data_IF_882430574407
#
_entry.id   IF_882430574407
#
_cell.length_a   1.000
_cell.length_b   1.000
_cell.length_c   1.000
_cell.angle_alpha   90.00
_cell.angle_beta   90.00
_cell.angle_gamma   90.00
#
_symmetry.space_group_name_H-M   'P 1'
#
loop_
_entity.id
_entity.type
_entity.pdbx_description
1 polymer ?
#
# COMPACT_ATOMS: atom_id res chain seq x y z
N UNK A 1 19.81 -14.85 -12.35
CA UNK A 1 18.07 -14.59 -12.99
C UNK A 1 18.23 -14.88 -14.09
N UNK A 2 17.01 -16.31 -14.85
CA UNK A 2 16.93 -15.87 -16.10
C UNK A 2 15.64 -15.46 -16.12
N UNK A 3 14.78 -14.82 -17.26
CA UNK A 3 13.82 -14.14 -17.87
C UNK A 3 12.85 -14.74 -17.29
N UNK A 4 12.74 -16.34 -17.08
CA UNK A 4 11.54 -17.40 -16.73
C UNK A 4 11.38 -17.17 -14.89
N UNK A 5 12.85 -16.99 -14.63
CA UNK A 5 12.93 -17.22 -12.79
C UNK A 5 12.39 -15.46 -12.91
N UNK A 6 12.43 -14.88 -13.03
CA UNK A 6 12.44 -13.34 -13.13
C UNK A 6 10.43 -13.04 -12.99
N UNK A 7 10.20 -13.60 -14.11
CA UNK A 7 8.23 -13.56 -14.36
C UNK A 7 7.43 -14.68 -13.48
N UNK A 8 8.38 -15.75 -12.95
CA UNK A 8 8.14 -16.47 -11.94
C UNK A 8 7.56 -15.99 -10.57
N UNK A 9 8.73 -15.10 -10.12
CA UNK A 9 8.87 -14.42 -9.08
C UNK A 9 8.24 -13.41 -8.80
N UNK A 10 7.48 -12.31 -9.91
CA UNK A 10 7.06 -11.37 -10.01
C UNK A 10 5.56 -11.64 -9.90
N UNK A 11 5.25 -12.75 -10.61
CA UNK A 11 4.02 -13.24 -10.55
C UNK A 11 3.51 -13.66 -9.23
N UNK A 12 4.48 -14.47 -8.17
CA UNK A 12 4.13 -14.82 -6.60
C UNK A 12 4.15 -13.65 -6.14
N UNK A 13 5.00 -12.57 -6.43
CA UNK A 13 4.97 -11.16 -5.71
C UNK A 13 3.56 -10.74 -5.88
N UNK A 14 3.15 -9.90 -7.20
CA UNK A 14 1.53 -9.93 -7.35
C UNK A 14 0.85 -10.98 -6.77
N UNK A 15 0.38 -12.36 -7.09
CA UNK A 15 -0.40 -12.73 -6.03
C UNK A 15 -0.47 -12.64 -5.26
N UNK A 16 0.49 -12.37 -3.86
CA UNK A 16 0.61 -12.41 -2.35
C UNK A 16 0.22 -10.37 -2.42
N UNK A 17 0.36 -9.42 -3.23
CA UNK A 17 0.12 -7.99 -3.46
C UNK A 17 -1.51 -8.37 -3.27
N UNK A 18 -2.23 -9.34 -4.55
CA UNK A 18 -3.66 -9.45 -4.76
C UNK A 18 -4.23 -9.61 -3.40
N UNK A 19 -3.86 -11.12 -2.61
CA UNK A 19 -4.15 -11.05 -1.59
C UNK A 19 -4.08 -10.38 -0.37
N UNK A 20 -3.26 -9.70 -0.05
CA UNK A 20 -3.09 -8.23 0.63
C UNK A 20 -4.07 -7.76 0.49
N UNK A 21 -4.00 -7.78 -0.76
CA UNK A 21 -4.97 -6.07 -1.09
C UNK A 21 -6.79 -6.51 -0.84
N UNK A 22 -7.16 -7.65 -1.02
CA UNK A 22 -8.15 -8.55 -0.87
C UNK A 22 -8.45 -8.20 1.01
N UNK A 23 -7.45 -8.72 1.46
CA UNK A 23 -7.17 -8.62 3.00
C UNK A 23 -7.45 -7.34 3.80
N UNK A 24 -6.81 -6.61 3.01
CA UNK A 24 -6.75 -4.96 3.68
C UNK A 24 -8.43 -4.39 3.55
N UNK A 25 -8.57 -4.80 2.07
CA UNK A 25 -10.02 -4.23 1.77
C UNK A 25 -11.11 -4.63 2.66
N UNK A 26 -11.03 -5.88 3.23
CA UNK A 26 -12.00 -6.37 4.46
C UNK A 26 -11.88 -6.04 5.34
N UNK A 27 -10.44 -6.03 6.28
CA UNK A 27 -10.12 -5.25 7.37
C UNK A 27 -10.73 -3.78 7.43
N UNK A 28 -10.60 -3.17 6.80
CA UNK A 28 -11.38 -1.99 6.20
C UNK A 28 -12.64 -2.22 6.63
N UNK A 29 -13.32 -2.71 5.72
CA UNK A 29 -14.89 -2.71 5.56
C UNK A 29 -15.46 -3.58 6.98
N UNK A 30 -14.64 -4.38 7.70
CA UNK A 30 -14.89 -4.97 9.08
C UNK A 30 -15.61 -3.98 10.19
N UNK A 31 -15.18 -2.71 10.10
CA UNK A 31 -15.08 -1.42 11.08
C UNK A 31 -14.01 -1.95 12.49
N UNK A 32 -13.38 -2.86 12.49
CA UNK A 32 -12.55 -3.10 13.26
C UNK A 32 -11.76 -2.15 13.89
N UNK A 33 -11.10 -0.92 12.71
CA UNK A 33 -10.90 0.21 12.91
C UNK A 33 -11.08 0.71 14.17
N UNK A 34 -12.74 0.82 13.59
CA UNK A 34 -13.70 1.87 14.73
C UNK A 34 -14.19 1.21 15.62
N UNK A 35 -13.65 0.03 15.47
CA UNK A 35 -14.18 -0.39 17.35
C UNK A 35 -13.96 0.20 18.77
N UNK A 36 -14.56 0.42 19.22
CA UNK A 36 -14.72 1.23 20.59
C UNK A 36 -14.94 2.75 20.25
N UNK A 37 -13.87 3.43 19.50
CA UNK A 37 -14.08 4.44 19.25
C UNK A 37 -15.30 5.57 19.20
N UNK A 38 -16.39 4.83 18.46
CA UNK A 38 -17.30 5.23 18.17
C UNK A 38 -18.24 5.62 19.55
N UNK A 39 -18.00 4.77 20.72
CA UNK A 39 -18.64 5.40 21.74
C UNK A 39 -18.17 6.96 22.51
N UNK A 40 -17.10 7.36 22.21
CA UNK A 40 -16.45 8.13 22.59
C UNK A 40 -16.18 9.43 21.79
N UNK A 41 -16.35 9.71 20.34
CA UNK A 41 -16.59 10.49 19.52
C UNK A 41 -17.95 10.92 19.09
N UNK A 42 -17.82 11.86 18.81
CA UNK A 42 -18.52 12.31 18.11
C UNK A 42 -19.19 11.69 16.77
N UNK A 43 -20.74 11.85 16.88
CA UNK A 43 -21.28 11.27 15.85
C UNK A 43 -21.07 11.85 14.52
N UNK A 44 -20.73 12.58 13.96
CA UNK A 44 -20.23 13.66 12.65
C UNK A 44 -19.00 12.69 12.59
N UNK A 45 -18.13 12.48 13.64
CA UNK A 45 -16.76 12.03 13.37
C UNK A 45 -16.29 10.68 12.90
N UNK A 46 -17.43 9.76 13.42
CA UNK A 46 -17.54 8.59 12.96
C UNK A 46 -18.18 8.41 12.00
N UNK A 47 -19.17 8.81 11.46
CA UNK A 47 -19.96 8.42 9.94
C UNK A 47 -19.03 9.05 8.79
N UNK A 48 -18.04 10.37 9.00
CA UNK A 48 -16.91 10.78 8.72
C UNK A 48 -16.23 9.66 8.17
N UNK A 49 -15.34 8.68 9.43
CA UNK A 49 -14.32 7.97 9.59
C UNK A 49 -15.19 6.87 8.72
N UNK A 50 -16.35 6.32 9.07
CA UNK A 50 -17.03 5.27 8.22
C UNK A 50 -16.89 5.40 6.47
N UNK A 51 -17.31 6.65 5.87
CA UNK A 51 -17.39 6.87 4.61
C UNK A 51 -15.70 6.73 3.98
N UNK A 52 -14.56 7.81 4.66
CA UNK A 52 -13.51 7.43 4.49
C UNK A 52 -13.09 6.04 4.49
N UNK A 53 -13.54 4.99 5.53
CA UNK A 53 -13.07 3.24 5.79
C UNK A 53 -13.73 3.22 4.29
N UNK A 54 -14.55 3.00 4.10
CA UNK A 54 -15.58 2.33 3.01
C UNK A 54 -14.99 2.73 1.33
N UNK A 55 -14.58 3.86 1.36
CA UNK A 55 -13.68 4.21 0.00
C UNK A 55 -12.38 3.68 -0.19
N UNK A 56 -11.91 3.33 0.99
CA UNK A 56 -10.46 2.80 1.41
C UNK A 56 -10.94 1.38 0.88
N UNK A 57 -11.62 0.46 1.51
CA UNK A 57 -11.69 -0.60 1.06
C UNK A 57 -12.04 -1.28 -0.46
N UNK A 58 -12.72 0.16 -1.35
CA UNK A 58 -12.98 0.24 -2.47
C UNK A 58 -12.06 0.36 -3.64
N UNK A 59 -11.24 1.29 -3.00
CA UNK A 59 -9.82 1.57 -3.53
C UNK A 59 -9.01 0.01 -3.44
N UNK A 60 -8.75 -0.32 -2.22
CA UNK A 60 -8.14 -1.52 -2.24
C UNK A 60 -8.68 -2.74 -2.70
N UNK A 61 -9.64 -2.86 -3.23
CA UNK A 61 -10.38 -4.00 -4.05
C UNK A 61 -9.83 -3.28 -5.29
N UNK A 62 -10.10 -2.81 -6.07
CA UNK A 62 -9.46 -1.55 -7.02
C UNK A 62 -8.28 -2.53 -7.48
N UNK A 63 -7.56 -2.01 -6.99
CA UNK A 63 -6.52 -2.20 -6.46
C UNK A 63 -5.55 -4.02 -6.71
N UNK A 64 -6.75 -4.65 -5.89
CA UNK A 64 -6.10 -6.23 -6.00
C UNK A 64 -6.73 -6.76 -7.50
N UNK A 65 -7.98 -6.01 -8.10
CA UNK A 65 -8.66 -6.36 -9.76
C UNK A 65 -7.54 -5.59 -10.52
N UNK A 66 -6.79 -5.40 -10.46
CA UNK A 66 -5.74 -4.62 -11.44
C UNK A 66 -4.11 -5.35 -10.93
N UNK A 67 -3.75 -5.58 -9.67
CA UNK A 67 -2.45 -6.34 -9.72
C UNK A 67 -2.99 -7.97 -9.88
N UNK A 68 -4.03 -8.61 -10.00
CA UNK A 68 -5.06 -9.93 -10.67
C UNK A 68 -4.61 -10.09 -12.20
N UNK A 69 -5.20 -8.56 -12.26
CA UNK A 69 -5.10 -8.26 -14.48
C UNK A 69 -3.81 -8.69 -14.74
N UNK A 70 -2.99 -8.07 -13.89
CA UNK A 70 -1.17 -7.87 -14.42
C UNK A 70 -0.54 -9.17 -13.84
N UNK A 71 -0.82 -9.87 -13.09
CA UNK A 71 -0.57 -11.41 -13.20
C UNK A 71 -0.88 -12.49 -14.13
N UNK A 72 -2.20 -12.36 -14.10
CA UNK A 72 -2.48 -13.31 -15.70
C UNK A 72 -1.91 -12.64 -17.22
N UNK A 73 -1.97 -11.14 -16.92
CA UNK A 73 -1.55 -10.70 -18.36
C UNK A 73 -0.17 -10.28 -18.25
N UNK A 74 0.73 -10.55 -17.35
CA UNK A 74 2.00 -10.25 -17.25
C UNK A 74 2.84 -9.91 -18.55
N UNK A 75 3.03 -10.41 -20.11
CA UNK A 75 3.55 -10.34 -21.08
C UNK A 75 2.99 -8.65 -21.22
N UNK A 76 1.58 -9.34 -21.45
CA UNK A 76 0.80 -7.57 -22.38
C UNK A 76 0.90 -6.18 -21.79
N UNK A 77 1.36 -6.64 -20.20
CA UNK A 77 1.30 -5.51 -18.93
C UNK A 77 2.64 -4.70 -18.64
N UNK A 78 3.94 -5.72 -18.98
CA UNK A 78 5.44 -5.07 -19.13
C UNK A 78 5.10 -3.21 -19.18
N UNK A 79 4.55 -2.61 -20.48
CA UNK A 79 4.59 -1.48 -19.99
C UNK A 79 3.96 -0.17 -19.20
N UNK A 80 2.58 -1.06 -18.91
CA UNK A 80 1.97 -0.76 -17.37
C UNK A 80 2.83 -0.97 -16.06
N UNK A 81 3.12 -2.04 -16.27
CA UNK A 81 4.29 -1.98 -14.77
C UNK A 81 5.24 -1.31 -14.99
N UNK A 82 5.93 -0.51 -15.82
CA UNK A 82 6.65 0.38 -15.19
C UNK A 82 6.13 2.07 -15.36
N UNK A 83 4.96 2.06 -16.20
CA UNK A 83 4.30 3.40 -15.79
C UNK A 83 4.15 3.77 -14.43
N UNK A 84 3.30 2.28 -13.64
CA UNK A 84 3.44 2.35 -12.32
C UNK A 84 4.09 2.59 -10.84
N UNK A 85 5.62 2.50 -12.01
CA UNK A 85 6.90 2.76 -10.87
C UNK A 85 6.90 4.44 -10.48
N UNK A 86 6.46 5.77 -11.32
CA UNK A 86 6.22 6.67 -11.44
C UNK A 86 5.46 7.09 -10.07
N UNK A 87 3.80 6.75 -10.05
CA UNK A 87 3.32 6.81 -8.32
C UNK A 87 3.97 6.16 -7.71
N UNK A 88 4.66 4.68 -7.58
CA UNK A 88 5.08 3.91 -6.49
C UNK A 88 6.86 4.95 -5.84
N UNK A 89 7.21 5.81 -6.72
CA UNK A 89 8.17 6.65 -6.41
C UNK A 89 7.87 7.66 -5.78
N UNK A 90 6.99 8.18 -6.06
CA UNK A 90 6.00 9.46 -5.74
C UNK A 90 5.45 9.34 -4.45
N UNK A 91 4.77 8.42 -4.16
CA UNK A 91 4.25 7.32 -2.61
C UNK A 91 5.05 7.18 -1.71
N UNK A 92 6.58 6.75 -2.15
CA UNK A 92 7.49 6.12 -1.32
C UNK A 92 8.13 7.63 -0.66
N UNK A 93 8.57 8.57 -1.66
CA UNK A 93 9.01 9.74 -1.19
C UNK A 93 8.06 10.44 -0.66
N UNK A 94 7.32 10.57 -0.81
CA UNK A 94 5.89 11.21 0.33
C UNK A 94 5.89 10.61 2.14
N UNK A 95 5.82 8.92 1.97
CA UNK A 95 6.23 8.25 2.69
C UNK A 95 7.47 8.88 3.76
N UNK A 96 8.49 8.52 3.02
CA UNK A 96 9.76 8.86 3.68
C UNK A 96 9.90 10.07 4.34
N UNK A 97 8.99 11.38 3.63
CA UNK A 97 8.78 12.94 4.08
C UNK A 97 7.66 12.56 5.33
N UNK A 98 6.69 12.02 5.31
CA UNK A 98 6.16 11.83 6.33
C UNK A 98 6.80 11.41 7.65
N UNK A 99 7.34 10.10 7.52
CA UNK A 99 8.41 9.58 7.97
C UNK A 99 9.75 10.17 9.38
N UNK A 100 9.69 11.61 8.70
CA UNK A 100 10.64 12.42 9.33
C UNK A 100 9.87 13.79 10.14
N UNK A 101 8.39 13.54 9.90
CA UNK A 101 7.71 14.66 10.54
C UNK A 101 7.36 14.70 11.98
N UNK A 102 7.89 14.87 13.13
CA UNK A 102 7.56 14.60 14.34
C UNK A 102 6.16 15.05 14.73
N UNK A 103 5.08 13.98 14.54
CA UNK A 103 3.70 13.56 14.57
C UNK A 103 3.79 14.49 16.03
N UNK A 104 3.90 14.01 17.16
CA UNK A 104 4.07 14.02 18.82
C UNK A 104 4.00 15.84 18.89
N UNK A 105 4.64 16.55 18.22
CA UNK A 105 4.88 17.70 18.18
C UNK A 105 3.53 18.51 17.30
N UNK A 106 2.97 18.37 16.67
CA UNK A 106 1.55 18.45 15.90
C UNK A 106 0.38 18.57 16.76
N UNK A 107 0.65 16.72 17.37
CA UNK A 107 -0.94 17.05 18.06
C UNK A 107 -0.11 16.39 19.83
N UNK A 108 -0.19 16.28 20.56
CA UNK A 108 0.52 16.32 21.86
C UNK A 108 -0.29 15.44 22.52
N UNK A 109 -1.18 14.04 22.08
CA UNK A 109 -1.42 13.31 22.73
C UNK A 109 -1.30 12.11 23.30
N UNK A 110 -1.40 11.91 24.52
CA UNK A 110 -0.50 10.77 25.27
C UNK A 110 -0.27 9.68 24.52
N UNK A 111 -1.54 9.20 23.78
CA UNK A 111 -1.82 7.98 23.22
C UNK A 111 -1.11 7.81 21.58
N UNK A 112 -0.79 8.93 21.16
CA UNK A 112 0.05 9.52 19.79
C UNK A 112 1.50 8.80 20.10
N UNK A 113 2.29 9.21 21.54
CA UNK A 113 3.56 8.59 22.26
C UNK A 113 3.81 7.14 21.61
N UNK A 114 2.44 6.53 22.23
CA UNK A 114 3.15 5.12 22.29
C UNK A 114 2.69 4.11 21.00
N UNK A 115 1.97 5.10 19.90
CA UNK A 115 1.63 4.63 18.33
C UNK A 115 2.49 5.13 17.46
N UNK A 116 2.74 6.14 17.56
CA UNK A 116 3.72 7.03 16.71
C UNK A 116 4.97 6.03 16.23
N UNK A 117 5.47 5.60 17.20
CA UNK A 117 7.21 4.56 16.75
C UNK A 117 6.49 3.62 15.62
N UNK A 118 5.13 2.84 16.18
CA UNK A 118 5.15 1.81 15.37
C UNK A 118 4.87 2.38 14.11
N UNK A 119 3.63 3.57 14.17
CA UNK A 119 2.97 4.22 12.66
C UNK A 119 4.72 4.38 12.30
N UNK A 120 5.75 5.14 12.60
CA UNK A 120 6.98 5.41 11.45
C UNK A 120 7.45 4.00 11.04
N UNK A 121 7.34 3.02 11.86
CA UNK A 121 8.05 1.67 11.42
C UNK A 121 7.30 1.23 9.79
N UNK A 122 5.79 1.68 10.28
CA UNK A 122 5.04 1.25 8.97
C UNK A 122 5.10 1.65 8.19
N UNK A 123 5.18 3.05 8.27
CA UNK A 123 5.44 4.23 7.06
C UNK A 123 6.89 4.02 6.13
N UNK A 124 8.00 3.25 7.08
CA UNK A 124 9.35 3.69 6.52
C UNK A 124 9.29 1.78 5.91
N UNK A 125 8.50 0.98 6.71
CA UNK A 125 8.38 -0.58 5.57
C UNK A 125 7.66 0.00 4.27
N UNK A 126 6.24 0.37 4.41
CA UNK A 126 5.72 0.65 2.90
C UNK A 126 6.22 1.45 1.88
N UNK A 127 7.31 2.45 2.38
CA UNK A 127 8.21 3.09 1.36
C UNK A 127 9.18 1.99 0.98
N UNK A 128 9.83 1.31 1.62
CA UNK A 128 10.76 0.05 1.44
C UNK A 128 9.99 -0.58 0.32
N UNK A 129 8.77 -1.23 0.40
CA UNK A 129 8.29 -1.84 -0.08
C UNK A 129 8.22 -1.82 -1.75
N UNK A 130 7.35 0.07 -1.98
CA UNK A 130 7.51 0.90 -2.85
C UNK A 130 8.75 0.84 -3.86
N UNK A 131 10.27 0.88 -2.77
CA UNK A 131 11.47 1.45 -4.23
C UNK A 131 11.48 -0.18 -4.28
N UNK A 132 11.85 -1.49 -3.46
CA UNK A 132 11.92 -2.34 -4.11
C UNK A 132 11.06 -2.66 -5.21
N UNK A 133 9.55 -2.63 -5.20
CA UNK A 133 8.90 -2.87 -6.21
C UNK A 133 9.38 -1.93 -7.35
N UNK A 134 9.81 -0.76 -7.49
CA UNK A 134 10.52 0.32 -8.52
C UNK A 134 11.95 -0.22 -8.77
N UNK A 135 13.11 -0.60 -8.29
CA UNK A 135 14.16 -1.04 -8.55
C UNK A 135 13.84 -2.69 -9.06
N UNK A 136 13.14 -3.71 -9.15
CA UNK A 136 12.63 -4.72 -9.59
C UNK A 136 12.25 -4.42 -10.82
N UNK A 137 11.18 -3.56 -11.23
CA UNK A 137 10.69 -3.56 -12.31
C UNK A 137 11.59 -2.79 -13.40
N UNK A 138 12.07 -1.89 -12.91
CA UNK A 138 13.56 -1.44 -13.81
C UNK A 138 14.86 -2.12 -14.42
N UNK A 139 15.00 -3.15 -13.09
CA UNK A 139 15.68 -3.92 -13.80
C UNK A 139 15.53 -5.20 -14.69
N UNK A 140 14.05 -5.36 -14.25
CA UNK A 140 13.03 -6.12 -15.52
C UNK A 140 12.94 -5.35 -16.82
N UNK A 141 13.00 -4.24 -16.98
CA UNK A 141 12.91 -3.25 -18.18
C UNK A 141 14.28 -3.65 -19.10
N UNK A 142 15.28 -3.26 -18.39
CA UNK A 142 16.41 -3.37 -19.22
C UNK A 142 17.00 -4.58 -19.13
N UNK A 143 16.72 -5.97 -18.38
CA UNK A 143 17.28 -7.16 -18.44
C UNK A 143 16.27 -8.09 -19.23
N UNK A 144 15.30 -8.01 -18.58
CA UNK A 144 14.16 -9.40 -18.95
C UNK A 144 13.70 -9.15 -20.21
N UNK A 145 13.26 -7.99 -20.41
CA UNK A 145 11.87 -7.61 -21.24
C UNK A 145 11.86 -7.93 -22.28
N UNK A 146 13.44 -7.96 -23.07
CA UNK A 146 13.12 -8.64 -24.36
C UNK A 146 13.02 -9.59 -24.66
#
# INVERSE_FOLDING_TARGET
MTSKQYFFYLRWALRAATVFMVGEALYHASGVRTAGVETIWPQSAVSFTHLFVMLWASISLLVAAVLFYLQKYLEQAKPLLVILTVPCVIHALLLLWLSLTPYTQILPLANLYAWVPFYEVWIRGEAAVLLIYVAYIVYGRWKKYV
#
